data_IF_791263517639
#
_entry.id   IF_791263517639
#
_cell.length_a   1.000
_cell.length_b   1.000
_cell.length_c   1.000
_cell.angle_alpha   90.00
_cell.angle_beta   90.00
_cell.angle_gamma   90.00
#
_symmetry.space_group_name_H-M   'P 1'
#
loop_
_entity.id
_entity.type
_entity.pdbx_description
1 polymer ?
#
# COMPACT_ATOMS: atom_id res chain seq x y z
N UNK A 1 -16.53 -31.47 -9.20
CA UNK A 1 -17.60 -32.82 -9.30
C UNK A 1 -18.04 -32.24 -7.56
N UNK A 2 -19.12 -33.17 -6.78
CA UNK A 2 -19.63 -33.22 -5.33
C UNK A 2 -19.04 -34.16 -4.91
N UNK A 3 -18.29 -33.51 -3.82
CA UNK A 3 -18.30 -34.56 -2.21
C UNK A 3 -19.22 -35.00 -2.02
N UNK A 4 -19.39 -36.31 -1.98
CA UNK A 4 -20.32 -36.63 -0.45
C UNK A 4 -19.18 -36.89 0.56
N UNK A 5 -19.92 -36.45 1.85
CA UNK A 5 -19.55 -36.94 3.00
C UNK A 5 -20.14 -37.57 3.75
N UNK A 6 -20.20 -38.56 4.63
CA UNK A 6 -20.90 -39.09 5.83
C UNK A 6 -21.15 -38.48 7.20
N UNK A 7 -22.04 -37.65 7.34
CA UNK A 7 -22.71 -37.15 8.54
C UNK A 7 -21.96 -37.85 9.58
N UNK A 8 -21.59 -38.46 10.10
CA UNK A 8 -20.99 -39.72 11.53
C UNK A 8 -20.02 -39.91 11.69
N UNK A 9 -19.15 -40.56 10.80
CA UNK A 9 -18.34 -40.62 10.43
C UNK A 9 -16.79 -39.94 9.78
N UNK A 10 -17.57 -38.98 8.70
CA UNK A 10 -16.61 -37.69 8.40
C UNK A 10 -15.90 -38.51 6.54
N UNK A 11 -15.98 -39.69 6.77
CA UNK A 11 -15.57 -40.53 5.02
C UNK A 11 -16.37 -40.34 4.39
N UNK A 12 -15.28 -39.67 3.26
CA UNK A 12 -15.32 -39.23 1.73
C UNK A 12 -16.73 -40.95 1.20
N UNK A 13 -17.17 -40.33 0.53
CA UNK A 13 -18.27 -41.70 0.07
C UNK A 13 -18.54 -41.55 -1.34
N UNK A 14 -17.84 -42.38 -2.61
CA UNK A 14 -18.32 -42.05 -3.75
C UNK A 14 -19.42 -42.56 -4.18
N UNK A 15 -20.48 -41.58 -4.74
CA UNK A 15 -21.93 -41.92 -5.39
C UNK A 15 -22.23 -43.37 -5.92
N UNK A 16 -23.16 -43.62 -6.16
CA UNK A 16 -23.79 -44.90 -6.88
C UNK A 16 -23.84 -44.70 -8.49
N UNK A 17 -24.07 -45.73 -9.40
CA UNK A 17 -24.74 -45.19 -10.48
C UNK A 17 -26.23 -44.37 -10.74
N UNK A 18 -26.56 -44.81 -9.71
CA UNK A 18 -28.17 -43.31 -9.40
C UNK A 18 -28.01 -42.28 -8.90
N UNK A 19 -26.91 -42.19 -8.24
CA UNK A 19 -26.59 -40.54 -7.53
C UNK A 19 -26.57 -40.23 -6.18
N UNK A 20 -26.93 -41.79 -5.90
CA UNK A 20 -27.09 -42.28 -3.72
C UNK A 20 -26.09 -42.39 -3.43
N UNK A 21 -25.29 -41.73 -2.48
CA UNK A 21 -24.19 -41.82 -1.80
C UNK A 21 -24.39 -42.73 -0.49
N UNK A 22 -24.34 -43.86 -0.39
CA UNK A 22 -24.81 -44.25 1.35
C UNK A 22 -23.21 -44.88 1.82
N UNK A 23 -23.13 -44.76 3.07
CA UNK A 23 -22.09 -45.46 4.17
C UNK A 23 -21.48 -46.30 4.27
N UNK A 24 -21.10 -47.16 3.56
CA UNK A 24 -21.13 -48.95 3.80
C UNK A 24 -20.81 -49.13 5.50
N UNK A 25 -20.39 -48.27 6.71
CA UNK A 25 -19.57 -48.24 8.00
C UNK A 25 -20.95 -47.46 8.72
N UNK A 26 -21.49 -46.77 8.41
CA UNK A 26 -22.61 -46.17 9.20
C UNK A 26 -24.37 -46.32 8.71
N UNK A 27 -23.92 -47.14 7.35
CA UNK A 27 -25.81 -46.65 7.24
C UNK A 27 -26.25 -45.69 7.35
N UNK A 28 -25.74 -44.76 6.73
CA UNK A 28 -26.05 -43.00 6.83
C UNK A 28 -25.74 -42.92 5.43
N UNK A 29 -27.17 -42.02 4.56
CA UNK A 29 -27.04 -41.58 3.69
C UNK A 29 -26.31 -40.15 3.83
N UNK A 30 -24.67 -40.17 3.03
CA UNK A 30 -23.90 -39.01 2.78
C UNK A 30 -24.57 -37.95 1.54
N UNK A 31 -24.42 -36.86 2.49
CA UNK A 31 -24.73 -35.65 1.25
C UNK A 31 -23.45 -34.49 1.02
N UNK A 32 -23.70 -34.21 -0.29
CA UNK A 32 -22.50 -32.88 -0.75
C UNK A 32 -22.62 -31.70 0.12
N UNK A 33 -23.50 -31.74 0.96
CA UNK A 33 -23.82 -30.37 2.14
C UNK A 33 -23.73 -31.27 3.45
N UNK A 34 -22.38 -30.41 3.88
CA UNK A 34 -22.44 -30.85 5.34
C UNK A 34 -22.85 -29.69 6.23
N UNK A 35 -23.94 -29.19 7.19
CA UNK A 35 -23.98 -28.29 7.49
C UNK A 35 -23.42 -28.68 9.66
N UNK A 36 -22.83 -27.34 9.31
CA UNK A 36 -21.80 -27.35 10.93
C UNK A 36 -22.27 -25.72 11.91
N UNK A 37 -22.23 -26.29 13.05
CA UNK A 37 -22.34 -25.16 13.57
C UNK A 37 -21.64 -24.58 14.24
N UNK A 38 -21.13 -22.85 13.80
CA UNK A 38 -19.43 -22.14 14.04
C UNK A 38 -19.55 -21.43 15.23
N UNK A 39 -19.24 -21.67 16.63
CA UNK A 39 -18.90 -20.59 17.37
C UNK A 39 -18.41 -19.53 17.55
N UNK A 40 -18.91 -18.19 16.62
CA UNK A 40 -18.07 -17.04 17.08
C UNK A 40 -17.65 -16.55 17.79
N UNK A 41 -18.10 -16.83 19.12
CA UNK A 41 -17.71 -15.95 20.33
C UNK A 41 -16.50 -16.77 20.82
N UNK A 42 -16.56 -18.40 20.44
CA UNK A 42 -15.29 -19.18 20.66
C UNK A 42 -14.08 -18.99 19.84
N UNK A 43 -14.45 -18.69 18.23
CA UNK A 43 -13.22 -18.66 17.22
C UNK A 43 -12.92 -17.10 17.89
N UNK A 44 -13.91 -15.70 18.11
CA UNK A 44 -13.24 -14.41 18.65
C UNK A 44 -12.36 -14.69 19.50
N UNK A 45 -12.60 -15.64 20.76
CA UNK A 45 -11.57 -15.49 22.06
C UNK A 45 -10.65 -15.97 21.74
N UNK A 46 -10.31 -17.16 21.08
CA UNK A 46 -9.34 -17.97 20.67
C UNK A 46 -8.54 -17.06 20.05
N UNK A 47 -8.66 -16.42 18.89
CA UNK A 47 -8.45 -15.33 18.56
C UNK A 47 -7.41 -14.37 18.78
N UNK A 48 -8.23 -13.53 20.14
CA UNK A 48 -7.52 -12.73 21.18
C UNK A 48 -6.46 -12.74 22.00
N UNK A 49 -6.92 -14.55 22.56
CA UNK A 49 -5.69 -14.79 23.65
C UNK A 49 -4.91 -15.44 22.44
N UNK A 50 -4.83 -15.91 21.03
CA UNK A 50 -3.62 -16.08 19.92
C UNK A 50 -2.47 -14.88 19.83
N UNK A 51 -3.36 -13.64 20.07
CA UNK A 51 -2.67 -12.18 20.14
C UNK A 51 -2.98 -11.67 21.50
N UNK A 52 -2.65 -12.09 22.78
CA UNK A 52 -2.29 -11.44 24.06
C UNK A 52 -3.13 -10.22 24.22
N UNK A 53 -4.75 -10.64 23.48
CA UNK A 53 -5.48 -9.11 23.36
C UNK A 53 -6.89 -9.82 24.49
N UNK A 54 -7.41 -8.59 25.22
CA UNK A 54 -8.58 -9.20 25.78
C UNK A 54 -10.03 -8.92 25.50
N UNK A 55 -10.84 -9.72 25.58
CA UNK A 55 -12.10 -9.97 24.71
C UNK A 55 -12.84 -8.32 25.05
N UNK A 56 -13.02 -7.62 26.04
CA UNK A 56 -13.07 -6.32 25.55
C UNK A 56 -12.28 -5.20 25.45
N UNK A 57 -11.60 -5.33 24.66
CA UNK A 57 -10.23 -4.45 24.29
C UNK A 57 -10.63 -3.52 22.87
N UNK A 58 -11.68 -3.62 21.77
CA UNK A 58 -11.95 -3.95 20.59
C UNK A 58 -13.35 -4.20 20.60
N UNK A 59 -14.69 -2.79 20.64
CA UNK A 59 -15.87 -2.79 19.86
C UNK A 59 -16.06 -3.36 18.30
N UNK A 60 -15.15 -2.81 17.71
CA UNK A 60 -14.97 -3.55 16.14
C UNK A 60 -13.61 -3.99 15.61
N UNK A 61 -13.48 -5.47 14.99
CA UNK A 61 -12.48 -5.43 14.21
C UNK A 61 -12.65 -5.16 13.08
N UNK A 62 -11.38 -4.36 12.38
CA UNK A 62 -10.79 -4.18 10.91
C UNK A 62 -10.65 -5.06 10.07
N UNK A 63 -11.50 -6.22 9.38
CA UNK A 63 -11.14 -6.89 8.83
C UNK A 63 -11.85 -6.41 7.00
N UNK A 64 -11.39 -7.00 6.18
CA UNK A 64 -11.64 -6.96 5.05
C UNK A 64 -12.94 -6.93 4.36
N UNK A 65 -13.67 -6.00 3.93
CA UNK A 65 -14.92 -6.04 3.59
C UNK A 65 -15.03 -6.68 2.38
N UNK A 66 -16.19 -7.48 2.08
CA UNK A 66 -16.74 -8.34 1.16
C UNK A 66 -16.19 -10.16 1.27
N UNK A 67 -15.94 -10.47 2.42
CA UNK A 67 -15.54 -11.91 2.34
C UNK A 67 -17.09 -12.52 2.61
N UNK A 68 -17.81 -12.57 2.33
CA UNK A 68 -19.23 -12.96 2.73
C UNK A 68 -19.69 -13.50 1.36
N UNK A 69 -18.62 -14.33 0.47
CA UNK A 69 -18.44 -14.45 -0.20
C UNK A 69 -18.30 -16.55 -0.56
N UNK A 70 -19.29 -17.59 -0.57
CA UNK A 70 -19.13 -19.15 -0.36
C UNK A 70 -18.26 -19.51 -0.85
N UNK A 71 -17.04 -18.42 -1.85
CA UNK A 71 -15.91 -19.01 -2.48
C UNK A 71 -14.60 -18.44 -2.26
N UNK A 72 -14.91 -17.31 -1.57
CA UNK A 72 -13.62 -16.98 -0.75
C UNK A 72 -13.05 -17.18 0.92
N UNK A 73 -11.70 -17.31 0.94
CA UNK A 73 -11.57 -17.77 2.01
C UNK A 73 -11.43 -16.53 3.32
N UNK A 74 -12.13 -16.64 4.34
CA UNK A 74 -12.35 -15.96 5.51
C UNK A 74 -10.33 -15.36 5.72
N UNK A 75 -10.20 -14.09 6.09
CA UNK A 75 -8.92 -13.45 6.42
C UNK A 75 -8.70 -13.88 7.84
N UNK A 76 -7.87 -14.31 8.74
CA UNK A 76 -7.46 -14.65 10.28
C UNK A 76 -8.36 -13.62 10.90
N UNK A 77 -9.05 -13.86 12.00
CA UNK A 77 -9.18 -12.50 12.70
C UNK A 77 -8.25 -11.91 13.43
N UNK A 78 -7.19 -12.51 13.72
CA UNK A 78 -6.01 -11.60 14.52
C UNK A 78 -5.47 -10.58 13.70
N UNK A 79 -5.52 -10.71 12.20
CA UNK A 79 -5.49 -9.62 11.48
C UNK A 79 -5.95 -8.50 11.76
N UNK A 80 -7.96 -9.03 12.10
CA UNK A 80 -8.51 -7.57 12.14
C UNK A 80 -8.54 -7.21 13.45
N UNK A 81 -7.77 -8.13 14.60
CA UNK A 81 -7.53 -7.31 15.69
C UNK A 81 -6.61 -6.50 15.90
N UNK A 82 -5.13 -6.98 15.16
CA UNK A 82 -4.28 -6.02 15.15
C UNK A 82 -4.33 -4.64 14.63
N UNK A 83 -5.23 -4.87 13.59
CA UNK A 83 -5.38 -3.83 12.76
C UNK A 83 -6.33 -2.60 14.11
N UNK A 84 -7.31 -3.37 14.58
CA UNK A 84 -8.20 -2.47 15.34
C UNK A 84 -7.22 -1.66 16.82
N UNK A 85 -6.09 -2.97 17.40
CA UNK A 85 -5.12 -2.07 18.36
C UNK A 85 -4.06 -1.13 17.51
N UNK A 86 -3.72 -0.89 16.00
CA UNK A 86 -3.00 -0.19 15.80
C UNK A 86 -4.26 0.96 15.39
N UNK A 87 -5.04 1.02 14.97
CA UNK A 87 -6.36 2.20 14.82
C UNK A 87 -5.75 2.04 13.27
N UNK A 88 -5.34 0.95 12.17
CA UNK A 88 -5.12 0.79 10.71
C UNK A 88 -6.42 0.18 10.34
N UNK A 89 -6.46 0.43 8.90
CA UNK A 89 -7.78 -0.10 8.39
C UNK A 89 -7.22 -1.04 7.53
N UNK A 90 -8.01 -2.45 6.81
CA UNK A 90 -7.73 -3.06 5.71
C UNK A 90 -8.45 -2.47 4.55
N UNK A 91 -7.58 -2.57 3.27
CA UNK A 91 -8.38 -2.02 1.84
C UNK A 91 -8.87 -3.62 1.69
N UNK A 92 -9.68 -3.48 0.47
CA UNK A 92 -10.47 -4.56 -0.09
C UNK A 92 -9.46 -5.85 -0.48
N UNK A 93 -8.02 -5.50 -0.38
CA UNK A 93 -7.23 -6.63 -0.77
C UNK A 93 -6.18 -6.77 0.83
N UNK A 94 -6.88 -6.30 1.65
CA UNK A 94 -6.20 -6.49 2.62
C UNK A 94 -4.80 -5.69 2.87
N UNK A 95 -4.43 -5.23 2.13
CA UNK A 95 -3.49 -4.01 2.60
C UNK A 95 -3.42 -2.72 3.60
N UNK A 96 -2.98 -2.30 4.03
CA UNK A 96 -3.24 -1.01 4.60
C UNK A 96 -2.53 0.22 3.89
N UNK A 97 -3.33 1.24 3.44
CA UNK A 97 -2.65 1.85 1.93
C UNK A 97 -3.29 3.47 3.48
N UNK A 98 -2.39 4.85 2.76
CA UNK A 98 -2.53 6.29 2.73
C UNK A 98 -2.74 6.60 2.01
N UNK A 99 -3.89 7.24 1.58
CA UNK A 99 -4.23 8.19 0.49
C UNK A 99 -3.51 9.23 0.54
N UNK A 100 -3.11 10.45 -0.40
CA UNK A 100 -2.49 11.63 -0.80
C UNK A 100 -2.75 11.82 -2.06
N UNK A 101 -2.61 13.55 -2.49
CA UNK A 101 -2.24 13.87 -3.24
C UNK A 101 -1.21 13.42 -3.20
N UNK A 102 -0.30 13.24 -4.53
CA UNK A 102 1.24 13.47 -5.23
C UNK A 102 2.02 14.76 -5.90
N UNK A 103 2.59 15.42 -5.73
CA UNK A 103 3.26 16.51 -6.47
C UNK A 103 4.75 15.83 -7.04
N UNK A 104 4.57 16.30 -8.75
CA UNK A 104 6.03 16.14 -9.10
C UNK A 104 7.20 17.00 -8.90
N UNK A 105 8.28 16.75 -8.25
CA UNK A 105 9.73 17.70 -8.01
C UNK A 105 10.53 16.93 -8.93
N UNK A 106 12.25 17.62 -9.25
CA UNK A 106 13.10 16.87 -10.02
C UNK A 106 14.35 17.39 -8.98
N UNK A 107 13.80 18.07 -7.78
CA UNK A 107 14.89 18.84 -6.98
C UNK A 107 14.43 18.89 -6.04
N UNK A 108 15.37 18.70 -4.49
CA UNK A 108 15.13 18.96 -2.89
C UNK A 108 16.12 19.54 -2.05
N UNK A 109 15.77 19.91 -0.90
CA UNK A 109 16.95 20.67 -0.40
C UNK A 109 16.85 19.40 1.07
N UNK A 110 17.73 19.12 1.97
CA UNK A 110 17.70 18.35 3.50
C UNK A 110 16.66 18.94 3.95
N UNK A 111 16.87 20.45 3.95
CA UNK A 111 16.38 21.34 5.40
C UNK A 111 14.68 21.83 4.74
N UNK A 112 14.20 21.14 3.63
CA UNK A 112 12.57 21.01 3.12
C UNK A 112 12.28 19.44 3.65
N UNK A 113 13.30 18.46 3.67
CA UNK A 113 12.75 16.76 3.95
C UNK A 113 12.61 16.50 5.19
N UNK A 114 13.27 17.67 6.31
CA UNK A 114 13.19 17.05 7.76
C UNK A 114 14.00 15.75 7.83
N UNK A 115 15.23 16.34 7.12
CA UNK A 115 16.34 15.25 7.05
C UNK A 115 17.61 15.71 7.34
N UNK A 116 18.78 15.28 8.31
CA UNK A 116 19.93 16.06 7.90
C UNK A 116 20.81 15.52 6.52
N UNK A 117 21.71 16.41 6.21
CA UNK A 117 22.71 16.39 5.24
C UNK A 117 23.13 14.39 5.30
N UNK A 118 23.55 13.63 6.75
CA UNK A 118 23.99 13.08 6.96
C UNK A 118 22.79 11.95 6.26
N UNK A 119 22.23 11.85 6.24
CA UNK A 119 20.51 11.05 6.29
C UNK A 119 20.72 10.61 4.71
N UNK A 120 20.41 12.04 4.02
CA UNK A 120 20.59 12.00 2.69
C UNK A 120 21.71 11.07 2.21
N UNK A 121 23.20 11.46 2.60
CA UNK A 121 24.20 11.21 2.33
C UNK A 121 24.43 9.17 2.34
N UNK A 122 23.50 8.72 3.71
CA UNK A 122 23.33 7.41 3.97
C UNK A 122 22.86 6.66 2.26
N UNK A 123 21.67 7.51 2.42
CA UNK A 123 20.71 7.15 0.84
C UNK A 123 21.69 7.41 -0.26
N UNK A 124 23.06 7.96 -0.75
CA UNK A 124 23.85 7.86 -1.37
C UNK A 124 23.55 9.39 -2.05
N UNK A 125 23.17 10.65 -1.63
CA UNK A 125 23.12 12.04 -2.20
C UNK A 125 24.29 12.26 -2.06
N UNK A 126 25.41 12.51 -2.72
CA UNK A 126 26.98 12.77 -2.18
C UNK A 126 27.29 14.47 -3.07
N UNK A 127 26.46 14.76 -3.88
CA UNK A 127 26.43 15.58 -4.86
C UNK A 127 25.44 16.24 -4.70
N UNK A 128 25.65 17.97 -5.26
CA UNK A 128 24.27 18.70 -5.08
C UNK A 128 24.42 18.90 -6.66
N UNK A 129 23.24 19.64 -7.36
CA UNK A 129 22.65 20.02 -8.91
C UNK A 129 23.80 20.68 -9.40
N UNK A 130 25.04 21.13 -8.82
CA UNK A 130 26.32 21.91 -9.57
C UNK A 130 27.57 20.78 -9.56
N UNK A 131 26.98 19.60 -8.89
CA UNK A 131 28.17 18.61 -8.48
C UNK A 131 29.38 19.10 -7.50
N UNK A 132 28.70 19.47 -6.82
CA UNK A 132 29.85 20.28 -5.29
C UNK A 132 29.33 19.48 -4.01
N UNK A 133 30.18 18.88 -3.48
CA UNK A 133 29.57 17.63 -2.08
C UNK A 133 28.80 18.05 -1.51
N UNK A 134 27.81 17.32 -1.12
CA UNK A 134 26.70 17.66 -0.28
C UNK A 134 27.37 17.77 1.16
N UNK A 135 27.48 18.89 1.29
CA UNK A 135 27.71 18.97 3.05
C UNK A 135 26.75 20.16 3.92
N UNK A 136 25.90 20.89 2.96
CA UNK A 136 25.06 21.88 3.97
C UNK A 136 23.58 21.93 3.51
N UNK A 137 22.81 21.79 4.52
CA UNK A 137 21.15 21.94 3.93
C UNK A 137 20.17 22.48 3.56
N UNK A 138 20.75 23.31 2.97
CA UNK A 138 20.41 24.40 1.69
C UNK A 138 21.08 24.25 0.23
N UNK A 139 21.41 23.21 0.43
CA UNK A 139 22.20 22.53 -0.93
C UNK A 139 20.87 21.82 -1.99
N UNK A 140 20.68 22.10 -3.03
CA UNK A 140 19.34 21.40 -4.29
C UNK A 140 20.39 20.10 -4.50
N UNK A 141 19.64 19.29 -4.25
CA UNK A 141 20.12 17.81 -4.89
C UNK A 141 19.07 17.29 -5.65
N UNK A 142 19.68 16.43 -6.62
CA UNK A 142 18.57 16.17 -7.65
C UNK A 142 17.92 14.95 -7.28
N UNK A 143 16.34 14.86 -7.04
CA UNK A 143 15.68 13.61 -6.49
C UNK A 143 16.17 12.49 -7.48
N UNK A 144 16.24 11.51 -7.20
CA UNK A 144 15.85 10.18 -7.63
C UNK A 144 15.00 9.42 -7.98
N UNK A 145 14.67 9.32 -9.15
CA UNK A 145 13.55 8.53 -9.74
C UNK A 145 12.44 8.01 -8.94
N UNK A 146 13.05 6.98 -7.45
CA UNK A 146 12.12 6.42 -6.88
C UNK A 146 12.38 6.28 -5.75
N UNK A 147 12.39 7.70 -5.20
CA UNK A 147 12.98 8.20 -4.01
C UNK A 147 11.58 9.08 -3.40
N UNK A 148 10.66 9.00 -2.81
CA UNK A 148 9.40 9.76 -2.27
C UNK A 148 9.66 10.69 -0.90
N UNK A 149 8.79 12.00 -1.14
CA UNK A 149 8.57 12.69 0.23
C UNK A 149 7.87 12.37 0.84
N UNK A 150 7.03 12.17 1.97
CA UNK A 150 5.66 11.76 2.80
C UNK A 150 5.26 13.00 3.78
N UNK A 151 3.69 13.02 3.47
CA UNK A 151 3.59 14.41 4.05
C UNK A 151 3.43 13.45 5.69
N UNK A 152 3.71 14.64 7.18
CA UNK A 152 3.36 14.06 7.97
C UNK A 152 2.10 13.17 8.48
N UNK A 153 1.14 13.28 7.86
CA UNK A 153 -0.03 12.46 8.25
C UNK A 153 0.22 11.17 7.23
N UNK A 154 0.98 10.95 6.53
CA UNK A 154 1.29 9.70 5.81
C UNK A 154 2.70 9.13 6.68
N UNK A 155 2.94 9.79 6.81
CA UNK A 155 4.47 9.04 7.91
C UNK A 155 3.97 8.44 9.25
N UNK A 156 2.81 9.29 9.96
CA UNK A 156 1.97 8.96 11.09
C UNK A 156 1.56 7.86 10.84
N UNK A 157 0.70 7.74 9.94
CA UNK A 157 0.03 6.33 9.36
C UNK A 157 1.02 5.01 9.16
N UNK A 158 2.35 5.21 8.02
CA UNK A 158 3.03 4.35 7.73
C UNK A 158 3.64 4.03 9.75
N UNK A 159 4.27 4.39 10.36
CA UNK A 159 4.67 4.16 11.77
C UNK A 159 3.48 3.36 12.50
N UNK A 160 2.26 3.72 12.73
CA UNK A 160 0.83 2.69 13.14
C UNK A 160 1.29 1.48 11.87
N UNK A 161 1.42 1.40 11.00
CA UNK A 161 1.07 0.43 10.11
C UNK A 161 2.34 -0.61 9.95
N UNK A 162 3.70 0.10 10.32
CA UNK A 162 4.48 -0.62 10.98
C UNK A 162 5.04 -1.07 12.16
N UNK A 163 4.49 -0.51 13.50
CA UNK A 163 3.66 -1.31 14.98
C UNK A 163 2.88 -2.52 14.28
N UNK A 164 1.41 -2.69 13.67
CA UNK A 164 1.00 -3.32 13.41
C UNK A 164 1.70 -4.83 12.66
N UNK A 165 2.85 -4.34 11.29
CA UNK A 165 3.46 -5.25 10.75
C UNK A 165 4.25 -5.77 11.66
N UNK A 166 4.75 -5.61 12.52
CA UNK A 166 5.47 -6.25 13.42
C UNK A 166 4.94 -7.03 14.83
N UNK A 167 3.55 -6.37 15.03
CA UNK A 167 2.78 -7.15 16.08
C UNK A 167 2.27 -8.57 15.68
N UNK A 168 1.98 -8.14 14.30
CA UNK A 168 1.81 -9.33 12.92
C UNK A 168 2.54 -10.74 12.87
N UNK A 169 3.91 -10.27 12.99
CA UNK A 169 5.07 -10.89 12.61
C UNK A 169 4.92 -11.73 14.25
N UNK A 170 5.31 -11.08 15.34
CA UNK A 170 5.44 -11.32 16.75
C UNK A 170 4.30 -12.28 16.92
N UNK A 171 2.92 -11.75 16.77
CA UNK A 171 2.17 -12.53 17.52
C UNK A 171 1.55 -13.41 16.89
N UNK A 172 1.18 -13.27 15.38
CA UNK A 172 0.54 -14.45 14.59
C UNK A 172 1.40 -15.32 13.72
N UNK A 173 2.76 -14.64 12.90
CA UNK A 173 3.43 -15.71 12.59
C UNK A 173 4.70 -16.19 13.38
N UNK A 174 4.46 -15.49 14.86
CA UNK A 174 5.87 -16.27 15.34
C UNK A 174 7.16 -15.83 15.07
N UNK A 175 7.26 -14.82 14.15
CA UNK A 175 8.47 -13.76 13.62
C UNK A 175 9.26 -12.96 14.63
N UNK A 176 10.35 -12.91 14.22
CA UNK A 176 11.04 -11.28 14.96
C UNK A 176 10.19 -10.44 14.03
N UNK A 177 9.98 -8.88 15.27
CA UNK A 177 9.61 -7.72 14.34
C UNK A 177 10.73 -7.39 13.26
N UNK A 178 10.14 -6.35 12.22
CA UNK A 178 11.07 -6.03 11.24
C UNK A 178 11.39 -4.71 11.32
N UNK A 179 10.05 -4.03 11.59
CA UNK A 179 10.27 -2.41 11.62
C UNK A 179 10.92 -1.60 12.87
N UNK A 180 10.69 -2.14 13.95
CA UNK A 180 11.01 -1.57 14.90
C UNK A 180 11.06 -0.12 15.78
N UNK A 181 9.96 0.75 14.80
CA UNK A 181 10.20 2.24 14.30
C UNK A 181 10.05 2.79 15.68
N UNK A 182 10.66 3.52 16.17
CA UNK A 182 10.37 5.11 17.39
C UNK A 182 9.86 6.38 17.26
N UNK A 183 10.24 6.83 15.67
CA UNK A 183 10.34 7.65 15.17
C UNK A 183 10.17 7.78 14.38
N UNK A 184 9.25 8.82 13.07
CA UNK A 184 9.16 8.89 12.03
C UNK A 184 10.30 8.83 10.88
N UNK A 185 11.82 9.82 11.37
CA UNK A 185 13.01 9.11 10.80
C UNK A 185 13.56 7.77 10.86
N UNK A 186 12.96 6.71 11.04
CA UNK A 186 13.07 5.32 11.13
C UNK A 186 12.46 4.92 9.79
N UNK A 187 11.53 5.59 9.31
CA UNK A 187 11.13 5.42 7.89
C UNK A 187 12.22 5.55 6.72
N UNK A 188 13.22 6.78 7.14
CA UNK A 188 14.26 7.47 5.70
C UNK A 188 14.82 6.24 5.46
N UNK A 189 14.36 5.90 4.31
CA UNK A 189 15.41 4.51 3.72
C UNK A 189 14.24 3.70 3.66
N UNK A 190 13.60 3.48 4.20
CA UNK A 190 12.58 2.36 3.96
C UNK A 190 11.39 2.55 2.65
N UNK A 191 11.17 0.88 2.41
CA UNK A 191 10.83 0.88 0.68
C UNK A 191 9.33 0.62 1.21
N UNK A 192 8.48 1.48 0.32
CA UNK A 192 7.53 1.67 -0.13
C UNK A 192 6.37 1.37 -1.14
N UNK A 193 5.36 0.94 -1.73
CA UNK A 193 4.73 1.37 -2.94
C UNK A 193 3.74 2.30 -2.73
N UNK A 194 3.79 2.84 -4.04
CA UNK A 194 3.14 3.72 -4.93
C UNK A 194 2.41 3.22 -5.73
N UNK A 195 0.83 3.77 -5.83
CA UNK A 195 -0.44 2.76 -6.43
C UNK A 195 -1.16 4.02 -7.14
N UNK A 196 -1.57 4.35 -8.03
CA UNK A 196 -2.37 5.23 -8.54
C UNK A 196 -3.82 4.67 -8.43
N UNK A 197 -5.05 5.18 -8.08
CA UNK A 197 -6.62 4.50 -8.15
C UNK A 197 -6.54 4.26 -10.03
N UNK A 198 -7.60 3.38 -10.28
CA UNK A 198 -7.87 2.70 -11.15
C UNK A 198 -7.15 1.78 -11.73
N UNK A 199 -5.33 1.45 -11.20
CA UNK A 199 -4.85 0.87 -11.33
C UNK A 199 -4.49 -0.59 -10.80
N UNK A 200 -3.74 -1.43 -11.69
CA UNK A 200 -3.34 -2.58 -10.82
C UNK A 200 -1.78 -2.98 -11.16
N UNK A 201 -1.07 -1.79 -11.13
CA UNK A 201 0.20 -1.73 -10.73
C UNK A 201 0.85 -0.93 -9.62
N UNK A 202 1.85 -1.49 -8.51
CA UNK A 202 2.81 -0.86 -8.14
C UNK A 202 3.93 -0.97 -8.23
N UNK A 203 4.42 0.66 -8.03
CA UNK A 203 5.93 0.81 -8.22
C UNK A 203 6.65 0.74 -6.80
N UNK A 204 7.49 0.27 -6.54
CA UNK A 204 8.61 0.82 -5.27
C UNK A 204 9.24 2.10 -5.46
N UNK A 205 9.08 2.62 -4.19
CA UNK A 205 9.43 3.81 -3.85
C UNK A 205 10.66 3.88 -2.72
N UNK A 206 11.05 4.79 -2.35
CA UNK A 206 11.85 4.77 -1.24
C UNK A 206 11.98 6.10 -0.14
N UNK A 207 11.38 5.92 0.85
CA UNK A 207 11.00 6.84 1.72
C UNK A 207 12.66 7.69 2.06
N UNK A 208 12.75 9.03 1.77
CA UNK A 208 13.79 10.16 2.01
C UNK A 208 13.42 11.14 3.09
N UNK A 209 12.23 11.36 3.47
CA UNK A 209 11.85 12.29 3.88
C UNK A 209 10.33 12.80 4.21
N UNK A 210 10.33 13.56 4.58
CA UNK A 210 8.67 14.21 5.10
C UNK A 210 8.46 16.11 4.96
N UNK A 211 7.34 16.55 4.66
CA UNK A 211 6.47 17.34 4.32
C UNK A 211 5.36 17.73 5.51
N UNK A 212 5.50 18.90 5.63
CA UNK A 212 4.24 19.64 6.79
C UNK A 212 3.42 19.79 5.30
N UNK A 213 3.72 19.90 4.23
CA UNK A 213 2.13 20.09 3.37
C UNK A 213 1.30 18.80 2.94
N UNK A 214 0.00 19.27 3.15
CA UNK A 214 -0.86 18.24 2.99
C UNK A 214 -0.81 16.61 1.58
N UNK A 215 0.44 16.86 1.25
CA UNK A 215 0.92 16.21 -0.09
C UNK A 215 2.06 15.34 -0.13
N UNK A 216 2.38 14.43 -0.94
CA UNK A 216 3.69 13.82 -1.32
C UNK A 216 4.31 14.74 -2.50
N UNK A 217 5.18 14.21 -2.60
CA UNK A 217 6.27 14.52 -3.67
C UNK A 217 7.58 13.18 -4.10
N UNK A 218 6.88 13.41 -5.03
CA UNK A 218 8.12 11.92 -6.14
C UNK A 218 8.43 12.69 -7.50
N UNK A 219 9.34 11.98 -8.11
CA UNK A 219 10.07 12.61 -9.55
C UNK A 219 9.01 11.96 -10.33
N UNK A 220 8.75 12.76 -11.52
CA UNK A 220 7.87 13.18 -13.03
C UNK A 220 7.99 11.51 -12.92
N UNK A 221 9.22 10.79 -13.33
CA UNK A 221 9.14 9.36 -13.64
C UNK A 221 8.30 8.20 -12.82
N UNK A 222 8.33 8.49 -11.61
CA UNK A 222 7.65 7.96 -10.76
C UNK A 222 6.03 7.54 -10.89
N UNK A 223 5.61 9.01 -11.12
CA UNK A 223 4.35 9.70 -11.65
C UNK A 223 4.12 8.49 -13.11
N UNK A 224 4.77 8.72 -13.94
CA UNK A 224 4.22 8.26 -14.98
C UNK A 224 4.66 6.37 -15.05
N UNK A 225 5.63 6.00 -13.81
CA UNK A 225 5.37 4.34 -14.06
C UNK A 225 4.21 4.11 -13.16
N UNK A 226 3.60 4.85 -12.73
CA UNK A 226 2.34 4.84 -11.87
C UNK A 226 1.24 4.60 -12.93
N UNK A 227 1.04 5.15 -13.75
CA UNK A 227 0.42 5.75 -15.19
C UNK A 227 -0.62 6.80 -14.48
N UNK A 228 0.36 8.23 -13.97
CA UNK A 228 -0.31 9.11 -13.64
C UNK A 228 0.28 10.28 -14.21
N UNK A 229 -1.20 11.11 -14.25
CA UNK A 229 -0.31 12.50 -15.06
C UNK A 229 0.55 13.14 -13.77
N UNK A 230 1.27 14.27 -14.24
CA UNK A 230 1.83 14.82 -12.90
C UNK A 230 1.49 15.92 -12.61
N UNK A 231 -0.09 16.21 -13.19
CA UNK A 231 -0.99 17.46 -12.39
C UNK A 231 -1.71 17.62 -10.92
N UNK A 232 -0.88 16.53 -9.99
CA UNK A 232 -1.75 16.47 -8.58
C UNK A 232 -2.31 16.18 -8.41
N UNK A 233 -2.51 14.61 -8.99
CA UNK A 233 -3.75 13.74 -8.61
C UNK A 233 -4.01 13.03 -7.15
N UNK A 234 -5.04 12.29 -6.86
CA UNK A 234 -4.58 11.27 -5.69
C UNK A 234 -4.05 10.07 -6.07
N UNK A 235 -3.27 9.72 -5.45
CA UNK A 235 -2.38 8.40 -5.19
C UNK A 235 -2.04 7.63 -3.70
N UNK A 236 -1.73 7.15 -3.68
CA UNK A 236 -1.90 6.06 -2.33
C UNK A 236 -0.44 5.38 -2.30
N UNK A 237 0.27 5.51 -0.61
CA UNK A 237 1.16 4.60 -0.39
C UNK A 237 0.97 4.18 0.71
N UNK A 238 1.98 2.64 0.45
CA UNK A 238 2.02 1.35 1.85
C UNK A 238 3.17 0.94 2.47
N UNK A 239 3.35 0.55 3.07
CA UNK A 239 4.85 -0.56 3.34
C UNK A 239 4.84 -1.31 2.36
N UNK A 240 6.05 -1.61 1.66
CA UNK A 240 6.47 -2.47 1.13
C UNK A 240 6.03 -4.19 1.41
N UNK A 241 6.48 -4.20 3.08
CA UNK A 241 6.07 -5.34 3.35
C UNK A 241 4.67 -5.90 4.18
N UNK A 242 4.26 -4.71 4.40
CA UNK A 242 2.53 -4.84 4.72
C UNK A 242 1.95 -5.28 3.59
N UNK A 243 2.23 -4.98 1.77
CA UNK A 243 1.81 -4.90 0.70
C UNK A 243 1.95 -6.78 0.68
N UNK A 244 3.39 -7.29 1.01
CA UNK A 244 3.90 -8.37 0.81
C UNK A 244 2.85 -9.45 1.57
N UNK A 245 2.78 -9.23 2.50
CA UNK A 245 2.17 -9.96 3.69
C UNK A 245 0.63 -10.07 3.73
N UNK A 246 0.25 -8.77 3.74
CA UNK A 246 -1.07 -8.83 3.62
C UNK A 246 -2.08 -8.84 2.48
N UNK A 247 -1.73 -8.51 1.24
CA UNK A 247 -2.01 -8.65 -0.25
C UNK A 247 -2.49 -10.15 -0.30
N UNK A 248 -3.92 -10.09 -1.17
CA UNK A 248 -4.81 -11.39 -1.39
C UNK A 248 -5.08 -10.73 -2.77
N UNK A 249 -5.28 -11.58 -3.51
CA UNK A 249 -6.34 -11.57 -4.86
C UNK A 249 -7.68 -12.31 -4.34
N UNK A 250 -7.55 -13.13 -3.81
CA UNK A 250 -8.61 -13.86 -3.07
C UNK A 250 -9.72 -13.07 -2.86
N UNK A 251 -9.17 -12.15 -1.97
CA UNK A 251 -10.31 -10.80 -0.98
C UNK A 251 -10.66 -10.08 -2.39
N UNK A 252 -10.32 -9.71 -3.24
CA UNK A 252 -10.97 -8.75 -4.06
C UNK A 252 -12.26 -9.21 -4.74
N UNK A 253 -13.27 -8.20 -5.11
CA UNK A 253 -14.48 -8.24 -5.80
C UNK A 253 -14.47 -9.43 -6.54
N UNK A 254 -15.42 -10.19 -7.36
CA UNK A 254 -15.99 -10.63 -8.31
C UNK A 254 -16.38 -9.90 -9.41
N UNK A 255 -16.55 -8.64 -9.36
CA UNK A 255 -17.36 -7.28 -9.68
C UNK A 255 -16.95 -6.96 -11.13
N UNK A 256 -17.35 -6.62 -11.95
CA UNK A 256 -16.31 -5.93 -13.06
C UNK A 256 -15.85 -4.70 -12.37
N UNK A 257 -14.42 -4.50 -12.98
CA UNK A 257 -13.57 -3.21 -12.18
C UNK A 257 -12.91 -3.85 -10.15
N UNK A 258 -13.61 -5.08 -9.82
CA UNK A 258 -13.17 -5.66 -8.54
C UNK A 258 -11.72 -5.92 -8.44
N UNK A 259 -11.15 -5.78 -9.17
CA UNK A 259 -9.11 -6.34 -9.48
C UNK A 259 -8.59 -4.66 -10.04
N UNK A 260 -9.44 -3.43 -10.15
CA UNK A 260 -8.37 -2.39 -9.56
C UNK A 260 -8.10 -1.94 -8.78
N UNK A 261 -7.32 -1.11 -8.29
CA UNK A 261 -6.94 -0.80 -7.12
C UNK A 261 -6.36 -1.60 -6.03
N UNK A 262 -5.96 -2.80 -6.77
CA UNK A 262 -4.92 -3.93 -6.36
C UNK A 262 -3.84 -3.80 -7.03
N UNK A 263 -2.46 -4.23 -5.59
CA UNK A 263 -1.41 -3.92 -6.59
C UNK A 263 -0.75 -5.90 -7.09
N UNK A 264 -2.01 -5.83 -8.46
CA UNK A 264 -1.14 -7.37 -9.27
C UNK A 264 -0.11 -7.29 -9.61
N UNK A 265 0.66 -6.25 -10.22
CA UNK A 265 1.71 -5.88 -10.67
C UNK A 265 2.66 -5.26 -9.74
N UNK A 266 3.96 -5.64 -9.68
CA UNK A 266 4.81 -4.94 -8.91
C UNK A 266 6.31 -4.50 -9.74
N UNK A 267 6.05 -3.27 -10.04
CA UNK A 267 7.37 -2.63 -10.69
C UNK A 267 8.39 -2.30 -9.73
N UNK A 268 9.69 -2.83 -9.48
CA UNK A 268 10.83 -2.60 -8.38
C UNK A 268 11.42 -2.09 -9.17
N UNK A 269 11.68 -1.42 -10.68
CA UNK A 269 12.77 -0.77 -10.98
C UNK A 269 12.16 -0.37 -12.03
N UNK A 270 11.80 0.95 -12.27
CA UNK A 270 11.43 2.07 -13.06
C UNK A 270 12.66 1.92 -14.42
N UNK A 271 12.18 1.68 -15.57
CA UNK A 271 13.50 1.79 -16.94
C UNK A 271 12.87 3.02 -17.61
N UNK A 272 13.90 4.00 -17.67
CA UNK A 272 13.71 5.25 -18.21
C UNK A 272 13.38 5.36 -19.60
N UNK A 273 13.67 4.84 -20.43
CA UNK A 273 13.42 4.24 -21.75
C UNK A 273 11.84 3.82 -22.16
N UNK A 274 11.18 3.24 -21.24
CA UNK A 274 9.73 2.90 -20.73
C UNK A 274 9.31 4.11 -20.92
N UNK A 275 9.28 5.15 -19.97
CA UNK A 275 8.82 6.11 -19.20
C UNK A 275 7.47 7.03 -20.80
N UNK A 276 6.33 7.29 -20.00
CA UNK A 276 5.49 8.36 -21.15
C UNK A 276 5.92 8.80 -21.18
N UNK A 277 5.97 9.76 -22.54
CA UNK A 277 6.37 10.97 -22.60
C UNK A 277 5.76 12.23 -22.24
N UNK A 278 4.77 12.37 -21.84
CA UNK A 278 3.70 13.03 -20.70
C UNK A 278 5.19 13.67 -19.87
N UNK A 279 5.73 12.91 -19.07
CA UNK A 279 6.68 13.47 -17.87
C UNK A 279 8.16 14.21 -18.29
N UNK A 280 7.97 14.16 -19.91
CA UNK A 280 9.23 15.18 -20.14
C UNK A 280 8.68 16.27 -20.62
N UNK A 281 7.10 17.09 -21.10
CA UNK A 281 6.51 17.84 -21.04
C UNK A 281 6.10 18.55 -19.51
N UNK A 282 6.58 18.40 -18.51
CA UNK A 282 6.78 19.03 -17.42
C UNK A 282 7.85 20.53 -17.02
N UNK A 283 7.22 21.42 -17.04
CA UNK A 283 8.09 22.64 -16.47
C UNK A 283 8.76 22.18 -15.20
N UNK A 284 10.31 22.64 -15.64
CA UNK A 284 10.80 22.38 -14.07
C UNK A 284 11.56 23.79 -13.87
N UNK A 285 10.73 24.92 -14.31
CA UNK A 285 11.42 26.21 -13.81
C UNK A 285 10.84 26.73 -12.52
N UNK A 286 11.44 26.93 -11.84
CA UNK A 286 11.41 27.48 -10.07
C UNK A 286 10.51 28.41 -9.75
N UNK A 287 10.69 29.56 -10.73
CA UNK A 287 9.58 30.48 -11.09
C UNK A 287 9.66 30.96 -12.12
N UNK A 288 8.66 31.08 -12.39
CA UNK A 288 8.46 31.80 -14.13
C UNK A 288 8.71 33.32 -13.85
N UNK A 289 9.28 33.76 -14.84
CA UNK A 289 9.31 35.37 -15.39
C UNK A 289 8.34 35.99 -14.91
N UNK A 290 8.36 37.48 -14.94
CA UNK A 290 6.95 38.15 -14.91
C UNK A 290 6.14 38.57 -15.73
N UNK A 291 6.66 38.47 -17.35
CA UNK A 291 5.87 38.29 -18.39
C UNK A 291 4.61 37.03 -18.72
N UNK A 292 4.87 35.72 -17.58
CA UNK A 292 4.22 35.05 -17.34
C UNK A 292 2.96 35.21 -16.95
N UNK A 293 3.66 35.64 -15.83
CA UNK A 293 2.54 36.33 -14.66
C UNK A 293 1.36 37.41 -15.08
N UNK A 294 1.76 38.38 -16.07
CA UNK A 294 1.19 39.18 -16.43
C UNK A 294 0.29 38.77 -17.84
N UNK A 295 1.07 38.14 -18.45
CA UNK A 295 0.31 37.23 -19.47
C UNK A 295 -1.27 36.64 -19.18
N UNK A 296 -1.17 35.45 -17.90
CA UNK A 296 -1.80 34.77 -17.34
C UNK A 296 -3.28 35.68 -16.60
N UNK A 297 -2.49 37.01 -16.13
CA UNK A 297 -3.98 37.79 -15.84
C UNK A 297 -4.74 38.04 -17.10
N UNK A 298 -4.35 38.69 -18.18
CA UNK A 298 -4.59 39.11 -19.29
C UNK A 298 -5.25 37.82 -19.85
N UNK A 299 -5.50 36.87 -19.22
CA UNK A 299 -6.07 35.52 -20.04
C UNK A 299 -5.40 34.80 -21.09
N UNK A 300 -4.17 35.27 -20.96
CA UNK A 300 -3.66 34.82 -22.43
C UNK A 300 -3.84 33.73 -23.22
N UNK A 301 -3.81 33.04 -23.75
CA UNK A 301 -3.53 31.59 -24.76
C UNK A 301 -2.69 30.54 -24.30
N UNK A 302 -2.64 29.75 -24.23
CA UNK A 302 -1.79 28.83 -23.78
C UNK A 302 -0.32 28.79 -24.35
N UNK A 303 -0.28 28.91 -26.14
CA UNK A 303 0.25 28.70 -27.01
C UNK A 303 1.30 30.31 -26.96
N UNK A 304 0.63 31.33 -26.26
CA UNK A 304 1.59 32.95 -26.17
C UNK A 304 2.51 32.85 -25.03
N UNK A 305 2.45 31.91 -24.08
CA UNK A 305 3.16 31.45 -23.04
C UNK A 305 4.39 30.87 -23.28
N UNK A 306 4.52 29.53 -24.04
CA UNK A 306 5.02 28.52 -24.29
C UNK A 306 6.26 28.64 -24.70
N UNK A 307 6.56 29.83 -24.73
CA UNK A 307 8.03 30.49 -25.30
C UNK A 307 9.09 30.77 -23.91
N UNK A 308 8.16 31.93 -23.09
CA UNK A 308 8.04 31.87 -21.38
C UNK A 308 8.51 30.44 -20.59
N UNK A 309 7.83 29.90 -20.88
CA UNK A 309 8.35 28.14 -20.28
C UNK A 309 9.20 27.30 -20.54
N UNK A 310 10.24 26.87 -19.88
CA UNK A 310 10.79 25.89 -20.09
C UNK A 310 11.49 25.17 -19.04
#
# INVERSE_FOLDING_TARGET
>A
EAVYICPDCDSRIEPDESGRAECDRCETLASPTQSKTLDIHEQLRDALESVGERPSAYDKLKAVKGLSSKEKTPEPLEKGILRAKHDVSAFKDGTVRYDMTDLPVTSVRPAELDVTVEDLQELGYTEDIRGDPLRHEDQLVELKVQDVVLSDGAAEHMLQTADFVDDLLEQYYGLEPYYEFEQRQDLVGELVFGMAPHTSAATVGRVIGFTSAAVGYAHPYFHAAKRRNCDGDEDCVMLLLDGLLNFSESFLPDQRGGRMDAPLVMSSRIDPSEIDDEAHNIDIMRTYPREFYEATREMAETGEVEDIMT
#
